data_IF_817778195876
#
_entry.id   IF_817778195876
#
_cell.length_a   1.000
_cell.length_b   1.000
_cell.length_c   1.000
_cell.angle_alpha   90.00
_cell.angle_beta   90.00
_cell.angle_gamma   90.00
#
_symmetry.space_group_name_H-M   'P 1'
#
loop_
_entity.id
_entity.type
_entity.pdbx_description
1 polymer ?
#
# COMPACT_ATOMS: atom_id res chain seq x y z
N UNK A 1 30.73 4.00 -32.69
CA UNK A 1 29.87 5.35 -31.86
C UNK A 1 28.29 4.58 -31.21
N UNK A 2 29.02 4.51 -29.78
CA UNK A 2 27.91 3.67 -29.08
C UNK A 2 26.72 4.87 -29.03
N UNK A 3 25.96 4.64 -29.30
CA UNK A 3 24.79 4.76 -28.93
C UNK A 3 24.40 4.37 -27.67
N UNK A 4 24.80 5.87 -26.52
CA UNK A 4 24.10 5.89 -25.10
C UNK A 4 22.86 5.43 -25.28
N UNK A 5 22.33 4.32 -24.70
CA UNK A 5 20.85 4.16 -24.27
C UNK A 5 20.96 4.89 -23.41
N UNK A 6 19.47 5.82 -23.56
CA UNK A 6 18.58 6.50 -22.69
C UNK A 6 18.22 5.51 -21.48
N UNK A 7 18.66 6.04 -20.31
CA UNK A 7 18.76 5.24 -18.94
C UNK A 7 17.04 5.31 -19.06
N UNK A 8 16.50 3.71 -18.84
CA UNK A 8 15.40 3.58 -18.75
C UNK A 8 15.11 4.08 -17.48
N UNK A 9 14.26 4.63 -17.27
CA UNK A 9 13.52 5.50 -15.80
C UNK A 9 12.44 4.60 -15.83
N UNK A 10 11.47 4.82 -14.59
CA UNK A 10 10.06 3.90 -14.70
C UNK A 10 9.21 5.13 -14.74
N UNK A 11 8.15 5.14 -14.91
CA UNK A 11 6.77 5.67 -15.49
C UNK A 11 5.96 6.52 -13.96
N UNK A 12 6.18 7.11 -13.97
CA UNK A 12 5.98 8.50 -12.69
C UNK A 12 4.55 8.73 -12.62
N UNK A 13 3.91 8.09 -13.26
CA UNK A 13 2.23 7.93 -13.50
C UNK A 13 1.61 6.63 -13.25
N UNK A 14 0.54 6.58 -12.30
CA UNK A 14 0.19 5.31 -11.83
C UNK A 14 -0.63 4.73 -13.45
N UNK A 15 -0.46 3.16 -13.70
CA UNK A 15 -1.31 2.56 -14.57
C UNK A 15 -2.93 2.42 -14.05
N UNK A 16 -3.14 2.83 -13.18
CA UNK A 16 -4.90 3.25 -12.72
C UNK A 16 -4.64 4.21 -11.22
N UNK A 17 -5.23 5.11 -11.70
CA UNK A 17 -5.75 6.63 -10.68
C UNK A 17 -7.05 6.48 -10.34
N UNK A 18 -7.48 6.48 -9.29
CA UNK A 18 -8.51 6.89 -9.11
C UNK A 18 -8.61 7.92 -7.70
N UNK A 19 -8.73 9.10 -7.91
CA UNK A 19 -8.54 9.92 -6.97
C UNK A 19 -10.19 10.80 -6.87
N UNK A 20 -10.53 11.05 -4.96
CA UNK A 20 -11.64 11.87 -5.13
C UNK A 20 -11.58 13.53 -5.96
N UNK A 21 -12.67 14.33 -6.13
CA UNK A 21 -12.36 15.72 -6.18
C UNK A 21 -12.32 16.39 -5.10
N UNK A 22 -10.75 16.71 -4.97
CA UNK A 22 -10.31 18.02 -4.22
C UNK A 22 -10.55 19.21 -4.65
N UNK A 23 -10.47 20.22 -3.37
CA UNK A 23 -10.29 21.32 -3.40
C UNK A 23 -9.25 22.08 -3.65
N UNK A 24 -8.18 21.62 -2.76
CA UNK A 24 -7.27 22.56 -2.18
C UNK A 24 -6.07 21.05 -2.16
N UNK A 25 -4.60 20.87 -2.01
CA UNK A 25 -3.53 20.11 -1.75
C UNK A 25 -2.69 20.41 -0.65
N UNK A 26 -2.33 21.63 -0.50
CA UNK A 26 -1.42 22.55 0.30
C UNK A 26 -0.42 21.19 1.31
N UNK A 27 -1.20 20.71 2.10
CA UNK A 27 -0.21 19.87 3.31
C UNK A 27 -0.03 18.75 1.89
N UNK A 28 0.09 18.31 0.94
CA UNK A 28 0.71 17.68 0.36
C UNK A 28 2.29 18.29 0.04
N UNK A 29 2.16 19.35 -0.57
CA UNK A 29 3.49 19.73 -0.84
C UNK A 29 4.37 20.58 0.22
N UNK A 30 3.49 20.46 1.21
CA UNK A 30 4.19 20.89 2.88
C UNK A 30 4.85 19.86 3.17
N UNK A 31 4.23 18.31 2.62
CA UNK A 31 4.78 17.53 3.63
C UNK A 31 5.90 16.93 2.75
N UNK A 32 5.38 16.96 1.33
CA UNK A 32 7.13 16.72 0.14
C UNK A 32 8.30 17.41 0.94
N UNK A 33 8.01 18.53 0.73
CA UNK A 33 8.64 20.18 1.06
C UNK A 33 9.65 19.47 2.85
N UNK A 34 8.92 19.34 3.62
CA UNK A 34 9.47 19.03 5.08
C UNK A 34 10.18 17.91 4.91
N UNK A 35 10.29 16.80 4.69
CA UNK A 35 9.95 15.33 4.64
C UNK A 35 11.86 15.61 3.56
N UNK A 36 11.72 16.04 2.84
CA UNK A 36 13.10 16.77 1.71
C UNK A 36 13.78 17.59 2.69
N UNK A 37 13.56 18.32 3.69
CA UNK A 37 14.19 18.68 4.63
C UNK A 37 14.88 18.53 5.60
N UNK A 38 14.52 16.84 5.71
CA UNK A 38 15.02 15.96 6.91
C UNK A 38 15.43 15.08 5.80
N UNK A 39 16.11 15.11 4.32
CA UNK A 39 16.57 14.13 3.79
C UNK A 39 15.85 13.15 3.12
N UNK A 40 14.64 13.12 3.21
CA UNK A 40 13.36 12.57 2.60
C UNK A 40 13.30 12.77 1.45
N UNK A 41 14.02 13.02 0.21
CA UNK A 41 13.58 13.72 -0.99
C UNK A 41 12.51 12.65 -1.77
N UNK A 42 11.27 13.52 -1.89
CA UNK A 42 10.41 12.46 -2.59
C UNK A 42 10.74 12.36 -4.29
N UNK A 43 10.30 11.45 -4.59
CA UNK A 43 10.50 11.13 -6.53
C UNK A 43 8.89 11.87 -6.93
N UNK A 44 8.62 12.24 -8.36
CA UNK A 44 8.00 13.10 -8.58
C UNK A 44 6.73 11.66 -8.70
N UNK A 45 6.67 10.40 -8.44
CA UNK A 45 5.34 9.78 -7.94
C UNK A 45 5.16 9.46 -7.02
N UNK A 46 5.80 9.52 -6.01
CA UNK A 46 5.66 9.98 -4.50
C UNK A 46 4.80 11.32 -4.01
N UNK A 47 4.98 11.85 -4.66
CA UNK A 47 4.65 13.39 -4.69
C UNK A 47 2.78 13.55 -5.17
N UNK A 48 2.84 12.59 -6.41
CA UNK A 48 1.56 12.15 -6.97
C UNK A 48 0.61 11.15 -5.65
N UNK A 49 1.20 10.45 -4.92
CA UNK A 49 0.60 9.45 -4.22
C UNK A 49 0.64 10.83 -3.25
N UNK A 50 1.32 11.32 -2.62
CA UNK A 50 0.64 12.72 -1.31
C UNK A 50 -0.58 13.44 -1.69
N UNK A 51 -0.13 13.97 -3.09
CA UNK A 51 -1.29 15.13 -3.32
C UNK A 51 -2.84 14.13 -3.49
N UNK A 52 -2.87 12.79 -3.56
CA UNK A 52 -3.76 11.80 -3.69
C UNK A 52 -4.62 11.77 -2.31
N UNK A 53 -3.36 11.94 -1.65
CA UNK A 53 -3.98 11.19 0.26
C UNK A 53 -4.76 12.23 0.60
N UNK A 54 -3.34 13.68 0.52
CA UNK A 54 -3.57 14.82 1.38
C UNK A 54 -4.54 15.61 0.44
N UNK A 55 -5.22 15.60 -0.34
CA UNK A 55 -6.51 16.76 -0.80
C UNK A 55 -7.26 16.28 0.19
N UNK A 56 -7.93 17.80 0.32
CA UNK A 56 -8.98 18.42 1.32
C UNK A 56 -10.47 18.78 0.37
N UNK A 57 -11.16 18.61 0.89
CA UNK A 57 -12.55 18.89 0.92
C UNK A 57 -12.96 20.17 1.20
N UNK A 58 -13.92 21.25 0.76
CA UNK A 58 -13.97 22.53 1.25
C UNK A 58 -14.59 22.81 2.95
N UNK A 59 -14.64 21.92 3.40
CA UNK A 59 -15.00 21.38 4.52
C UNK A 59 -13.26 21.52 5.43
N UNK A 60 -12.20 21.24 5.31
CA UNK A 60 -10.97 21.33 5.70
C UNK A 60 -11.02 19.30 5.65
N UNK A 61 -11.64 18.44 5.77
CA UNK A 61 -11.06 17.38 5.65
C UNK A 61 -10.90 16.64 4.39
N UNK A 62 -10.03 15.48 5.08
CA UNK A 62 -9.31 14.35 3.56
C UNK A 62 -10.52 14.32 2.81
N UNK A 63 -10.46 14.68 1.39
CA UNK A 63 -11.25 14.22 0.95
C UNK A 63 -11.41 12.78 0.30
N UNK A 64 -9.96 11.73 0.59
CA UNK A 64 -10.19 10.25 0.64
C UNK A 64 -10.03 10.06 2.53
N UNK A 65 -10.82 9.25 2.83
CA UNK A 65 -10.56 8.35 4.00
C UNK A 65 -10.07 7.32 3.79
N UNK A 66 -10.01 6.42 2.58
CA UNK A 66 -9.44 5.43 2.35
C UNK A 66 -8.52 5.55 0.94
N UNK A 67 -7.17 4.96 1.55
CA UNK A 67 -5.81 5.34 0.65
C UNK A 67 -5.50 4.33 0.30
N UNK A 68 -5.47 3.83 -0.99
CA UNK A 68 -4.44 2.66 -1.35
C UNK A 68 -3.59 2.83 -2.75
N UNK A 69 -2.34 1.93 -2.32
CA UNK A 69 -1.05 2.46 -3.03
C UNK A 69 -0.61 0.84 -3.29
N UNK A 70 -1.18 0.58 -4.60
CA UNK A 70 -0.48 -0.97 -4.92
C UNK A 70 0.85 -0.51 -5.96
N UNK A 71 1.72 -0.42 -5.75
CA UNK A 71 3.55 -0.96 -6.51
C UNK A 71 4.37 -2.19 -6.01
N UNK A 72 4.90 -2.22 -6.70
CA UNK A 72 6.03 -3.69 -6.74
C UNK A 72 7.15 -3.44 -5.76
N UNK A 73 7.65 -4.51 -5.28
CA UNK A 73 8.68 -4.36 -4.08
C UNK A 73 9.77 -3.26 -4.37
N UNK A 74 9.96 -3.17 -3.35
CA UNK A 74 11.66 -2.24 -3.55
C UNK A 74 11.21 -0.49 -4.18
N UNK A 75 10.06 -0.39 -4.52
CA UNK A 75 9.89 0.98 -5.06
C UNK A 75 10.07 2.61 -4.30
N UNK A 76 9.61 2.16 -2.75
CA UNK A 76 9.97 2.93 -1.92
C UNK A 76 8.69 3.23 -1.70
N UNK A 77 7.68 2.50 -1.56
CA UNK A 77 6.12 3.18 -0.61
C UNK A 77 6.64 3.12 0.68
N UNK A 78 6.92 2.90 1.03
CA UNK A 78 7.20 3.38 3.08
C UNK A 78 7.51 4.64 2.77
N UNK A 79 8.03 5.17 2.32
CA UNK A 79 8.94 6.20 2.16
C UNK A 79 8.11 7.68 1.82
N UNK A 80 6.41 7.14 1.42
CA UNK A 80 5.35 7.88 1.26
C UNK A 80 4.77 7.99 2.36
N UNK A 81 4.64 6.86 3.26
CA UNK A 81 3.89 7.07 4.26
C UNK A 81 4.71 7.33 5.23
N UNK A 82 6.16 7.55 5.33
CA UNK A 82 7.06 8.33 6.63
C UNK A 82 6.59 9.83 6.24
N UNK A 83 7.22 10.02 4.34
CA UNK A 83 6.49 11.49 4.71
C UNK A 83 4.96 11.71 4.82
N UNK A 84 3.94 11.00 4.86
CA UNK A 84 2.53 11.34 5.31
C UNK A 84 2.59 11.40 6.66
N UNK A 85 2.97 10.44 7.41
CA UNK A 85 3.51 10.67 9.16
C UNK A 85 4.32 11.67 9.60
N UNK A 86 5.35 12.43 9.18
CA UNK A 86 6.12 12.95 9.41
C UNK A 86 5.30 14.27 9.74
N UNK A 87 4.96 14.68 8.33
CA UNK A 87 3.75 16.00 8.48
C UNK A 87 2.65 15.57 9.69
N UNK A 88 2.01 14.35 9.61
CA UNK A 88 0.80 14.42 10.37
C UNK A 88 1.20 14.57 12.26
N UNK A 89 2.29 14.40 11.90
CA UNK A 89 2.34 14.32 13.67
C UNK A 89 2.79 15.50 13.66
N UNK A 90 3.56 16.10 13.25
CA UNK A 90 4.21 17.58 13.12
C UNK A 90 3.88 17.84 13.22
N UNK A 91 3.30 18.78 12.37
CA UNK A 91 2.04 19.66 11.68
C UNK A 91 0.92 19.56 11.98
N UNK A 92 0.35 18.44 11.73
CA UNK A 92 -1.59 18.38 12.38
C UNK A 92 -1.90 17.75 13.69
N UNK A 93 -0.61 17.33 14.39
CA UNK A 93 -0.81 16.83 15.23
C UNK A 93 -1.36 15.17 15.51
N UNK A 94 -1.31 14.86 14.37
CA UNK A 94 -2.19 13.26 13.96
C UNK A 94 -1.44 12.41 14.17
N UNK A 95 -2.19 11.15 15.21
CA UNK A 95 -1.91 9.69 16.24
C UNK A 95 -2.12 9.00 14.75
N UNK A 96 -1.33 8.15 14.61
CA UNK A 96 -0.79 7.25 13.54
C UNK A 96 -0.99 5.35 14.81
N UNK A 97 -1.64 4.67 14.27
CA UNK A 97 -1.02 3.55 14.02
C UNK A 97 -0.91 2.57 12.96
N UNK A 98 0.30 2.17 13.19
CA UNK A 98 0.80 1.11 11.60
C UNK A 98 1.04 -0.02 11.95
N UNK A 99 0.33 -1.26 11.30
CA UNK A 99 0.25 -2.13 11.65
C UNK A 99 1.35 -2.84 10.55
N UNK A 100 1.66 -4.11 10.30
CA UNK A 100 1.96 -4.78 9.26
C UNK A 100 1.53 -6.35 9.54
N UNK A 101 1.87 -7.34 8.88
CA UNK A 101 1.46 -8.87 8.78
C UNK A 101 2.57 -9.07 10.03
N UNK A 102 3.87 -8.91 9.60
CA UNK A 102 5.17 -9.39 10.78
C UNK A 102 5.46 -8.52 11.33
N UNK A 103 5.78 -9.09 12.54
CA UNK A 103 6.76 -8.06 13.77
C UNK A 103 7.66 -7.45 13.43
N UNK A 104 8.33 -8.28 12.21
CA UNK A 104 10.03 -7.81 12.03
C UNK A 104 9.89 -6.69 10.52
N UNK A 105 8.81 -6.17 10.18
CA UNK A 105 8.17 -5.22 8.73
C UNK A 105 7.53 -4.26 9.61
N UNK A 106 7.12 -4.66 10.69
CA UNK A 106 6.40 -2.92 11.11
C UNK A 106 7.77 -2.81 12.40
N UNK A 107 8.71 -3.15 12.60
CA UNK A 107 9.48 -2.59 13.81
C UNK A 107 10.86 -2.24 12.65
N UNK A 108 10.84 -2.44 11.17
CA UNK A 108 11.90 -2.02 10.60
C UNK A 108 11.01 -0.24 10.00
N UNK A 109 9.92 0.04 9.85
CA UNK A 109 8.80 1.00 9.58
C UNK A 109 9.41 1.87 11.15
N UNK A 110 9.31 1.24 12.18
CA UNK A 110 9.41 2.02 13.57
C UNK A 110 10.74 2.46 13.43
N UNK A 111 11.76 1.73 13.04
CA UNK A 111 13.17 1.93 13.02
C UNK A 111 13.40 3.54 12.20
N UNK A 112 13.19 3.51 11.11
CA UNK A 112 13.29 4.49 9.98
C UNK A 112 12.23 5.60 10.54
N UNK A 113 11.31 5.57 11.20
CA UNK A 113 10.79 6.69 11.53
C UNK A 113 11.46 7.13 13.43
N UNK A 114 11.86 6.26 13.75
CA UNK A 114 12.60 6.26 15.56
C UNK A 114 13.76 7.30 14.50
N UNK A 115 14.33 7.20 13.66
CA UNK A 115 15.47 7.42 13.47
C UNK A 115 15.66 9.47 13.57
N UNK A 116 14.15 9.72 12.84
CA UNK A 116 14.26 11.66 12.72
C UNK A 116 14.12 12.01 14.33
N UNK A 117 13.39 11.34 15.39
CA UNK A 117 13.18 11.60 16.42
C UNK A 117 14.06 11.39 17.78
N UNK A 118 14.87 10.50 17.41
CA UNK A 118 15.77 9.87 18.79
C UNK A 118 16.99 10.15 17.86
N UNK A 119 17.37 11.21 17.40
CA UNK A 119 18.76 11.66 16.75
C UNK A 119 19.15 13.07 17.21
N UNK A 120 19.55 13.30 18.82
CA UNK A 120 19.30 14.68 18.87
C UNK A 120 20.65 15.19 18.06
N UNK A 121 21.61 14.66 17.57
CA UNK A 121 22.78 14.88 16.61
C UNK A 121 22.32 15.80 15.61
N UNK A 122 21.49 14.94 15.03
CA UNK A 122 21.42 15.22 13.43
C UNK A 122 20.24 15.73 13.49
N UNK A 123 19.17 15.39 14.01
CA UNK A 123 17.64 16.49 14.27
C UNK A 123 17.15 17.11 15.91
N UNK A 124 18.51 18.06 16.02
CA UNK A 124 18.09 18.52 17.31
C UNK A 124 16.62 19.32 17.30
N UNK A 125 15.87 19.73 16.38
CA UNK A 125 14.58 20.17 16.42
C UNK A 125 13.25 19.09 16.45
N UNK A 126 13.81 18.10 15.96
CA UNK A 126 12.67 17.04 15.85
C UNK A 126 12.82 16.58 17.38
N UNK A 127 14.22 16.06 17.82
CA UNK A 127 14.48 15.01 19.04
C UNK A 127 13.65 16.37 20.28
N UNK A 128 14.02 17.29 20.21
CA UNK A 128 12.81 18.55 21.27
C UNK A 128 11.65 18.43 21.15
N UNK A 129 10.99 18.09 20.09
CA UNK A 129 9.63 17.95 20.61
C UNK A 129 9.12 16.40 21.24
N UNK A 130 10.25 15.19 20.94
CA UNK A 130 9.78 14.48 21.28
C UNK A 130 9.75 14.31 22.90
N UNK A 131 8.36 13.71 23.39
CA UNK A 131 7.95 13.96 25.03
C UNK A 131 8.33 12.76 25.45
N UNK A 132 7.92 11.34 24.40
CA UNK A 132 8.60 9.96 24.88
C UNK A 132 8.99 9.35 23.79
N UNK A 133 9.77 8.01 24.17
CA UNK A 133 9.89 6.78 23.05
C UNK A 133 10.00 5.58 23.87
N UNK A 134 8.99 4.47 23.27
CA UNK A 134 8.58 3.50 23.77
C UNK A 134 9.68 2.25 22.90
N UNK A 135 10.66 1.36 23.01
CA UNK A 135 11.39 0.58 22.35
C UNK A 135 11.31 -1.07 22.71
N UNK A 136 10.10 -0.90 23.55
CA UNK A 136 9.30 -2.40 23.85
C UNK A 136 9.08 -3.12 23.02
N UNK A 137 9.35 -4.44 22.37
CA UNK A 137 8.98 -5.14 21.64
C UNK A 137 7.16 -4.95 21.71
N UNK A 138 6.39 -4.75 20.59
CA UNK A 138 5.21 -5.08 20.33
C UNK A 138 4.53 -3.43 21.40
N UNK A 139 4.72 -2.30 21.64
CA UNK A 139 4.54 -1.37 22.34
C UNK A 139 5.37 -0.49 21.68
N UNK A 140 5.86 -0.53 20.50
CA UNK A 140 7.11 0.44 20.19
C UNK A 140 6.18 1.92 19.24
N UNK A 141 6.12 2.97 20.32
CA UNK A 141 6.08 4.71 19.66
C UNK A 141 6.80 5.40 20.11
N UNK A 142 6.45 6.64 19.40
CA UNK A 142 6.96 7.96 19.80
C UNK A 142 5.56 8.67 19.79
N UNK A 143 5.77 9.99 20.54
CA UNK A 143 4.64 10.62 21.17
C UNK A 143 5.44 12.12 21.20
N UNK A 144 5.01 13.31 20.59
CA UNK A 144 5.05 14.52 20.31
C UNK A 144 4.58 15.36 21.51
N UNK A 145 5.06 16.72 21.35
CA UNK A 145 4.59 17.59 22.37
C UNK A 145 3.33 18.47 22.18
N UNK A 146 3.03 18.08 20.60
CA UNK A 146 1.41 18.96 20.05
C UNK A 146 0.38 17.62 19.99
N UNK A 147 0.81 16.48 21.16
CA UNK A 147 0.24 15.56 20.64
C UNK A 147 -0.14 14.39 19.69
N UNK A 148 0.41 14.93 18.39
CA UNK A 148 0.88 13.76 17.73
C UNK A 148 1.30 12.29 18.06
N UNK A 149 1.25 11.54 17.44
CA UNK A 149 2.10 10.15 17.91
C UNK A 149 1.83 9.00 16.54
N UNK A 150 3.10 8.05 16.61
CA UNK A 150 3.33 7.26 16.40
C UNK A 150 3.36 6.00 17.23
N UNK A 151 2.40 4.67 16.79
CA UNK A 151 1.98 3.85 17.59
C UNK A 151 2.37 2.68 16.43
N UNK A 152 3.17 1.46 17.00
CA UNK A 152 3.42 -0.02 16.23
C UNK A 152 2.43 -1.21 17.12
N UNK A 153 1.72 -1.67 16.16
CA UNK A 153 1.03 -2.97 16.26
C UNK A 153 1.17 -4.27 15.34
N UNK A 154 1.13 -5.26 16.10
CA UNK A 154 1.53 -6.18 15.02
C UNK A 154 0.17 -7.19 14.99
N UNK A 155 -0.57 -7.53 13.72
CA UNK A 155 -1.96 -7.91 13.98
C UNK A 155 -2.00 -9.08 14.09
N UNK A 156 -2.88 -8.81 15.31
CA UNK A 156 -3.55 -10.47 16.17
C UNK A 156 -5.13 -9.94 15.96
N UNK A 157 -5.89 -10.67 16.30
CA UNK A 157 -7.24 -10.69 16.97
C UNK A 157 -7.94 -9.57 17.86
N UNK A 158 -6.90 -8.90 19.19
CA UNK A 158 -6.64 -8.07 19.47
C UNK A 158 -6.14 -6.94 19.73
N UNK A 159 -4.90 -6.89 18.39
CA UNK A 159 -4.05 -5.79 18.03
C UNK A 159 -5.24 -4.15 18.40
N UNK A 160 -6.31 -3.96 17.65
CA UNK A 160 -6.91 -3.02 18.05
C UNK A 160 -7.46 -2.22 18.90
N UNK A 161 -7.36 -3.18 20.43
CA UNK A 161 -7.99 -2.87 21.48
C UNK A 161 -6.90 -1.66 22.23
N UNK A 162 -7.43 -0.46 22.46
CA UNK A 162 -7.22 0.17 23.44
C UNK A 162 -6.42 1.63 22.77
N UNK A 163 -6.11 1.83 21.31
CA UNK A 163 -5.98 2.37 20.73
C UNK A 163 -7.02 2.97 20.00
N UNK A 164 -6.74 4.78 20.07
CA UNK A 164 -7.45 5.85 19.23
C UNK A 164 -7.08 6.87 18.77
N UNK A 165 -6.63 7.01 17.54
CA UNK A 165 -5.66 7.23 16.72
C UNK A 165 -6.83 7.93 15.13
N UNK A 166 -6.10 8.69 14.63
CA UNK A 166 -6.59 9.67 13.22
C UNK A 166 -6.29 9.05 12.26
N UNK A 167 -5.12 8.25 11.88
CA UNK A 167 -4.83 7.59 11.02
C UNK A 167 -4.51 6.07 11.21
N UNK A 168 -4.82 5.12 10.28
CA UNK A 168 -4.59 3.56 10.57
C UNK A 168 -3.64 3.24 9.18
N UNK A 169 -2.36 2.96 9.38
CA UNK A 169 -1.60 2.35 7.99
C UNK A 169 -1.89 0.85 8.33
N UNK A 170 -2.08 0.39 6.96
CA UNK A 170 -2.38 -1.13 6.67
C UNK A 170 -1.20 -1.72 5.46
N UNK A 171 -0.09 -1.82 6.40
CA UNK A 171 1.38 -2.26 5.55
C UNK A 171 1.25 -3.49 5.32
N UNK A 172 2.33 -4.06 3.98
CA UNK A 172 1.47 -5.64 3.42
C UNK A 172 -0.47 -5.96 3.41
N UNK A 173 -1.01 -5.11 2.94
CA UNK A 173 -2.24 -5.31 2.55
C UNK A 173 -2.90 -6.57 1.96
N UNK A 174 -1.81 -7.02 1.11
CA UNK A 174 -2.11 -8.68 0.63
C UNK A 174 -2.70 -9.42 1.73
N UNK A 175 -1.92 -9.65 3.00
CA UNK A 175 -1.87 -10.33 3.88
C UNK A 175 -2.76 -10.13 5.15
N UNK A 176 -3.49 -9.06 4.85
CA UNK A 176 -4.75 -8.97 5.60
C UNK A 176 -6.02 -8.96 5.70
N UNK A 177 -6.05 -10.19 6.63
CA UNK A 177 -7.74 -10.26 6.95
C UNK A 177 -8.55 -9.96 7.16
N UNK A 178 -9.92 -10.21 7.16
CA UNK A 178 -11.49 -9.78 7.50
C UNK A 178 -11.60 -9.43 9.00
N UNK A 179 -10.90 -10.70 10.30
CA UNK A 179 -10.72 -10.69 11.23
C UNK A 179 -9.86 -9.20 11.82
N UNK A 180 -8.43 -9.34 11.50
CA UNK A 180 -7.39 -8.16 11.23
C UNK A 180 -8.21 -7.07 11.12
N UNK A 181 -8.54 -6.27 10.21
CA UNK A 181 -9.41 -5.26 9.51
C UNK A 181 -10.58 -5.10 10.48
N UNK A 182 -11.67 -6.24 10.82
CA UNK A 182 -12.37 -5.41 12.12
C UNK A 182 -12.26 -5.00 13.03
N UNK A 183 -11.06 -6.02 13.88
CA UNK A 183 -10.72 -5.56 14.98
C UNK A 183 -9.74 -3.99 14.93
N UNK A 184 -8.73 -3.85 14.11
CA UNK A 184 -8.52 -2.52 13.68
C UNK A 184 -8.70 -1.14 13.37
N UNK A 185 -10.08 -1.27 12.64
CA UNK A 185 -10.69 -0.17 11.96
C UNK A 185 -11.67 0.97 13.24
N UNK A 186 -12.37 0.00 13.92
CA UNK A 186 -12.42 1.29 15.55
C UNK A 186 -11.76 1.76 15.95
N UNK A 187 -10.29 1.94 15.45
CA UNK A 187 -9.63 2.36 16.56
C UNK A 187 -9.60 4.01 16.08
N UNK A 188 -9.51 4.27 14.87
CA UNK A 188 -9.76 5.38 13.83
C UNK A 188 -11.61 5.72 13.91
N UNK A 189 -12.34 5.53 14.41
CA UNK A 189 -14.07 5.83 14.04
C UNK A 189 -14.08 7.30 15.37
N UNK A 190 -13.51 7.67 16.71
CA UNK A 190 -13.40 8.34 17.36
C UNK A 190 -12.91 9.72 16.61
N UNK A 191 -12.29 9.92 15.56
CA UNK A 191 -11.39 10.49 14.70
C UNK A 191 -12.23 11.89 13.90
N UNK A 192 -11.82 12.96 14.36
CA UNK A 192 -12.67 14.46 13.60
C UNK A 192 -12.30 13.97 11.77
N UNK A 193 -11.20 13.55 11.71
CA UNK A 193 -10.94 13.38 10.38
C UNK A 193 -9.82 12.04 10.08
N UNK A 194 -10.83 11.15 10.32
CA UNK A 194 -9.83 9.87 9.80
C UNK A 194 -9.50 9.32 8.45
N UNK A 195 -8.70 8.39 8.46
CA UNK A 195 -7.87 8.11 6.86
C UNK A 195 -7.10 6.63 7.26
N UNK A 196 -7.49 5.88 6.58
CA UNK A 196 -7.30 4.08 6.36
C UNK A 196 -6.30 4.47 5.31
N UNK A 197 -4.91 4.02 5.30
CA UNK A 197 -3.94 3.56 4.11
C UNK A 197 -3.80 2.19 4.42
N UNK A 198 -3.78 2.02 2.64
CA UNK A 198 -3.43 0.45 2.56
C UNK A 198 -2.41 0.53 1.56
N UNK A 199 -1.34 -0.61 1.91
CA UNK A 199 -0.01 -0.27 1.11
C UNK A 199 0.07 -2.00 1.10
N UNK A 200 0.53 -2.22 -0.30
CA UNK A 200 0.97 -3.74 -0.73
C UNK A 200 1.35 -4.27 -2.05
N UNK A 201 1.14 -5.18 -2.58
CA UNK A 201 1.43 -5.48 -3.36
C UNK A 201 0.85 -6.36 -3.66
N UNK A 202 0.23 -7.39 -5.11
CA UNK A 202 -0.55 -8.52 -5.74
C UNK A 202 -0.39 -9.25 -4.76
N UNK A 203 -1.42 -10.20 -4.23
CA UNK A 203 -1.41 -10.62 -3.40
C UNK A 203 -0.88 -12.55 -4.04
N UNK A 204 -0.29 -12.82 -3.40
CA UNK A 204 -0.15 -14.45 -3.92
C UNK A 204 -1.39 -15.39 -3.79
N UNK A 205 -1.03 -16.84 -4.47
CA UNK A 205 -2.53 -17.33 -4.12
C UNK A 205 -2.89 -18.37 -2.97
N UNK A 206 -1.61 -18.04 -2.21
CA UNK A 206 -1.55 -18.55 -1.02
C UNK A 206 -2.34 -17.63 0.30
N UNK A 207 -1.99 -16.32 0.03
CA UNK A 207 -2.33 -15.00 0.99
C UNK A 207 -4.03 -15.20 0.72
N UNK A 208 -4.72 -14.57 1.81
CA UNK A 208 -5.97 -14.11 2.04
C UNK A 208 -6.49 -13.00 1.33
N UNK A 209 -5.65 -12.24 0.65
CA UNK A 209 -5.95 -11.20 0.06
C UNK A 209 -6.91 -10.30 -0.52
N UNK A 210 -8.24 -11.01 0.07
CA UNK A 210 -9.82 -10.76 -0.05
C UNK A 210 -9.99 -9.33 -0.12
N UNK A 211 -9.58 -8.40 1.10
CA UNK A 211 -9.31 -7.31 1.39
C UNK A 211 -8.73 -6.62 0.50
N UNK A 212 -7.37 -6.53 0.54
CA UNK A 212 -7.04 -5.80 -0.70
C UNK A 212 -7.51 -5.98 -1.95
N UNK A 213 -7.94 -7.22 -2.68
CA UNK A 213 -8.30 -7.25 -3.83
C UNK A 213 -10.14 -6.27 -3.56
N UNK A 214 -10.85 -6.13 -2.83
CA UNK A 214 -11.87 -5.66 -2.84
C UNK A 214 -11.96 -3.85 -2.79
N UNK A 215 -10.55 -3.80 -2.28
CA UNK A 215 -10.05 -2.29 -2.38
C UNK A 215 -10.11 -1.90 -3.69
N UNK A 216 -9.14 -2.71 -4.32
CA UNK A 216 -8.62 -2.74 -5.57
C UNK A 216 -9.82 -2.32 -6.66
N UNK A 217 -10.94 -3.43 -6.53
CA UNK A 217 -11.87 -3.88 -7.41
C UNK A 217 -12.52 -2.07 -7.32
N UNK A 218 -12.96 -1.48 -6.20
CA UNK A 218 -13.48 0.02 -6.01
C UNK A 218 -13.05 0.56 -5.96
N UNK A 219 -11.75 1.00 -6.98
CA UNK A 219 -10.27 1.67 -6.93
C UNK A 219 -10.85 1.61 -8.93
N UNK A 220 -10.76 0.25 -9.39
CA UNK A 220 -10.48 0.44 -10.74
C UNK A 220 -12.00 0.49 -10.79
N UNK A 221 -13.44 -0.12 -10.78
CA UNK A 221 -14.53 1.14 -10.52
C UNK A 221 -14.44 2.36 -10.79
N UNK A 222 -13.69 3.32 -9.61
CA UNK A 222 -13.85 4.56 -9.70
C UNK A 222 -15.21 5.31 -9.26
N UNK A 223 -16.11 4.25 -8.72
CA UNK A 223 -17.30 5.18 -8.30
C UNK A 223 -17.07 5.33 -6.75
N UNK A 224 -16.15 4.96 -5.68
CA UNK A 224 -16.42 5.50 -4.36
C UNK A 224 -15.58 7.13 -4.13
N UNK A 225 -16.31 7.83 -3.57
CA UNK A 225 -16.13 9.43 -4.13
C UNK A 225 -14.78 9.14 -2.87
N UNK A 226 -14.91 8.89 -1.69
CA UNK A 226 -13.62 8.94 -0.64
C UNK A 226 -13.06 7.79 -0.62
N UNK A 227 -12.42 7.00 -1.94
CA UNK A 227 -11.32 6.26 -1.76
C UNK A 227 -10.20 6.71 -2.81
N UNK A 228 -8.90 6.90 -2.30
CA UNK A 228 -7.80 7.00 -3.61
C UNK A 228 -7.44 5.73 -3.86
N UNK A 229 -7.24 5.57 -4.80
CA UNK A 229 -6.33 4.22 -5.68
C UNK A 229 -5.46 4.73 -6.43
N UNK A 230 -4.39 4.32 -6.16
CA UNK A 230 -3.18 4.45 -7.13
C UNK A 230 -2.44 3.12 -7.46
N UNK A 231 -2.12 2.84 -8.74
CA UNK A 231 -1.66 1.36 -8.60
C UNK A 231 -0.52 1.61 -10.15
N UNK A 232 0.61 0.87 -9.67
CA UNK A 232 1.82 0.74 -10.83
C UNK A 232 1.87 -0.78 -11.17
N UNK A 233 2.06 -0.98 -12.12
CA UNK A 233 1.98 -2.60 -12.68
C UNK A 233 1.22 -3.11 -13.94
N UNK A 234 2.08 -4.28 -14.62
CA UNK A 234 1.67 -4.60 -15.88
C UNK A 234 0.71 -5.06 -16.34
N UNK A 235 -0.42 -5.42 -17.06
CA UNK A 235 -1.25 -5.77 -17.42
C UNK A 235 -1.21 -7.05 -17.29
N UNK A 236 -2.14 -8.09 -17.20
CA UNK A 236 -2.10 -9.53 -17.06
C UNK A 236 -1.57 -10.70 -18.33
N UNK A 237 -1.21 -10.25 -19.20
CA UNK A 237 -1.12 -10.42 -20.85
C UNK A 237 0.63 -9.70 -20.92
N UNK A 238 0.91 -8.94 -20.37
CA UNK A 238 2.19 -8.43 -20.73
C UNK A 238 3.56 -9.02 -21.04
N UNK A 239 3.83 -8.52 -21.96
CA UNK A 239 5.63 -9.87 -22.42
C UNK A 239 6.63 -9.21 -21.35
N UNK A 240 6.79 -10.26 -20.86
CA UNK A 240 7.73 -9.46 -19.00
C UNK A 240 9.06 -9.59 -19.89
N UNK A 241 9.32 -10.19 -20.56
CA UNK A 241 10.66 -9.90 -21.13
C UNK A 241 10.70 -8.30 -21.85
N UNK A 242 9.71 -7.76 -22.19
CA UNK A 242 9.87 -6.31 -22.29
C UNK A 242 10.29 -5.08 -21.82
N UNK A 243 11.63 -5.06 -21.40
CA UNK A 243 11.75 -3.58 -20.41
C UNK A 243 11.30 -2.60 -20.37
N UNK A 244 10.36 -2.30 -21.30
CA UNK A 244 9.58 -0.82 -20.89
C UNK A 244 8.51 -1.62 -20.07
N UNK A 245 8.15 -2.31 -20.22
CA UNK A 245 6.55 -3.06 -19.15
C UNK A 245 7.48 -3.28 -17.57
N UNK A 246 8.98 -3.14 -17.59
CA UNK A 246 9.60 -3.12 -16.21
C UNK A 246 9.25 -1.85 -15.90
N UNK A 247 9.64 -0.63 -16.58
CA UNK A 247 9.93 0.35 -16.36
C UNK A 247 8.60 0.89 -16.25
N UNK A 248 7.28 0.38 -16.76
CA UNK A 248 5.65 0.70 -16.39
C UNK A 248 5.26 0.51 -15.04
N UNK A 249 5.91 -0.80 -14.61
CA UNK A 249 5.47 -0.97 -13.34
C UNK A 249 6.44 -0.63 -12.28
N UNK A 250 7.54 0.17 -12.44
CA UNK A 250 8.59 0.19 -11.67
C UNK A 250 8.63 1.39 -11.27
N UNK A 251 8.15 2.60 -10.80
CA UNK A 251 8.28 4.22 -10.67
C UNK A 251 9.38 4.52 -10.67
N UNK A 252 10.12 3.48 -9.27
CA UNK A 252 11.42 4.04 -9.14
C UNK A 252 12.69 3.22 -9.87
N UNK A 253 12.62 3.00 -10.89
CA UNK A 253 13.66 2.37 -11.64
C UNK A 253 14.45 2.82 -12.11
N UNK A 254 15.64 3.30 -12.39
CA UNK A 254 16.59 4.16 -12.70
C UNK A 254 17.08 4.80 -11.78
N UNK A 255 16.11 5.15 -10.51
CA UNK A 255 16.25 6.23 -9.72
C UNK A 255 16.76 5.75 -8.03
N UNK A 256 16.34 4.80 -7.86
CA UNK A 256 16.29 4.22 -6.97
C UNK A 256 16.83 2.55 -6.67
N UNK A 257 16.30 1.50 -8.38
CA UNK A 257 16.34 0.27 -8.48
C UNK A 257 17.04 0.43 -9.88
N UNK A 258 18.33 0.06 -9.67
CA UNK A 258 19.02 -0.34 -11.31
C UNK A 258 18.47 -1.21 -11.99
N UNK A 259 17.99 -0.99 -13.29
CA UNK A 259 17.76 -1.80 -14.34
C UNK A 259 18.12 -3.00 -14.40
N UNK A 260 19.05 -3.16 -14.17
CA UNK A 260 20.23 -4.62 -14.12
C UNK A 260 19.49 -5.44 -12.79
N UNK A 261 19.04 -4.69 -12.06
CA UNK A 261 18.54 -5.74 -10.98
C UNK A 261 17.41 -6.29 -11.23
N UNK A 262 16.67 -5.93 -12.22
CA UNK A 262 15.52 -6.47 -12.30
C UNK A 262 15.73 -6.91 -13.63
N UNK A 263 16.98 -7.03 -14.15
CA UNK A 263 17.11 -7.77 -14.84
C UNK A 263 17.71 -9.32 -14.65
N UNK A 264 18.50 -9.36 -13.34
CA UNK A 264 18.83 -10.31 -12.58
C UNK A 264 17.70 -11.38 -11.97
N UNK A 265 16.60 -10.66 -11.67
CA UNK A 265 15.83 -11.28 -10.56
C UNK A 265 14.94 -11.93 -11.77
N UNK A 266 14.76 -11.20 -12.67
CA UNK A 266 14.16 -12.20 -13.87
C UNK A 266 14.66 -13.37 -14.71
N UNK A 267 15.75 -13.29 -14.20
CA UNK A 267 16.76 -14.62 -14.92
C UNK A 267 15.92 -15.68 -13.46
N UNK A 268 16.00 -14.86 -12.09
CA UNK A 268 16.17 -15.70 -11.23
C UNK A 268 14.57 -16.51 -10.67
N UNK A 269 13.99 -15.80 -11.22
CA UNK A 269 12.08 -16.08 -10.79
C UNK A 269 11.28 -16.90 -11.71
N UNK A 270 10.84 -17.61 -11.02
CA UNK A 270 9.69 -18.15 -12.44
C UNK A 270 9.00 -16.74 -12.86
N UNK A 271 8.28 -16.89 -13.73
CA UNK A 271 7.39 -16.00 -14.65
C UNK A 271 6.03 -15.66 -13.65
N UNK A 272 5.15 -16.22 -13.12
CA UNK A 272 4.36 -16.14 -12.13
C UNK A 272 5.14 -15.07 -10.75
N UNK A 273 6.04 -15.86 -10.51
CA UNK A 273 6.98 -14.58 -9.24
C UNK A 273 7.10 -13.50 -9.42
N UNK A 274 8.07 -13.19 -10.65
CA UNK A 274 8.32 -12.24 -11.33
C UNK A 274 7.16 -10.83 -11.46
N UNK A 275 5.93 -11.72 -12.16
CA UNK A 275 5.18 -11.40 -13.12
C UNK A 275 4.37 -10.32 -11.60
N UNK A 276 4.48 -10.70 -10.03
CA UNK A 276 3.61 -10.30 -8.76
C UNK A 276 4.45 -9.35 -8.26
N UNK A 277 6.08 -9.98 -7.94
CA UNK A 277 6.48 -9.35 -7.28
C UNK A 277 7.22 -8.22 -8.25
N UNK A 278 7.42 -7.95 -9.51
CA UNK A 278 8.49 -7.22 -10.07
C UNK A 278 7.74 -6.63 -11.17
N UNK A 279 6.78 -7.13 -11.86
CA UNK A 279 5.84 -6.56 -12.38
C UNK A 279 4.47 -5.62 -12.08
N UNK A 280 3.99 -6.11 -11.01
CA UNK A 280 3.30 -5.35 -10.46
C UNK A 280 1.49 -6.49 -10.45
N UNK A 281 2.11 -7.52 -11.47
CA UNK A 281 1.04 -8.23 -11.97
C UNK A 281 -0.48 -8.93 -10.81
N UNK A 282 -1.21 -8.35 -11.04
CA UNK A 282 -3.15 -9.06 -10.09
C UNK A 282 -3.20 -10.21 -10.66
N UNK A 283 -3.50 -11.60 -10.70
CA UNK A 283 -4.20 -12.25 -10.70
C UNK A 283 -5.67 -12.45 -10.81
N UNK A 284 -5.87 -12.69 -12.61
CA UNK A 284 -6.96 -12.93 -12.61
C UNK A 284 -7.71 -13.79 -11.62
N UNK A 285 -8.93 -12.72 -10.95
CA UNK A 285 -9.62 -13.70 -10.36
C UNK A 285 -10.52 -14.84 -11.19
N UNK A 286 -10.55 -14.78 -12.12
CA UNK A 286 -11.27 -15.82 -12.90
C UNK A 286 -9.98 -16.80 -13.21
N UNK A 287 -9.09 -16.98 -12.57
CA UNK A 287 -7.75 -17.79 -12.77
C UNK A 287 -7.47 -18.59 -12.08
N UNK A 288 -8.22 -17.74 -10.48
CA UNK A 288 -7.86 -18.52 -9.38
C UNK A 288 -8.62 -19.48 -9.26
N UNK A 289 -8.89 -20.04 -9.82
CA UNK A 289 -10.17 -20.94 -9.91
C UNK A 289 -9.12 -22.60 -9.53
N UNK A 290 -9.38 -23.30 -9.09
CA UNK A 290 -8.81 -24.87 -8.92
C UNK A 290 -9.16 -25.60 -9.95
N UNK A 291 -10.12 -25.37 -11.18
CA UNK A 291 -10.50 -25.59 -11.72
C UNK A 291 -10.56 -24.38 -12.88
N UNK A 292 -9.13 -24.50 -13.79
CA UNK A 292 -9.41 -23.72 -15.01
C UNK A 292 -10.73 -23.43 -15.78
N UNK A 293 -10.94 -22.26 -16.22
CA UNK A 293 -12.49 -21.56 -17.19
C UNK A 293 -12.58 -22.84 -18.33
N UNK A 294 -11.40 -23.39 -18.77
CA UNK A 294 -11.27 -23.87 -19.77
C UNK A 294 -11.60 -25.63 -19.41
N UNK A 295 -11.15 -25.92 -18.68
CA UNK A 295 -11.01 -27.71 -17.86
C UNK A 295 -12.73 -27.21 -17.73
N UNK A 296 -13.49 -26.26 -16.52
CA UNK A 296 -14.11 -26.40 -16.61
C UNK A 296 -15.36 -26.54 -17.96
N UNK A 297 -14.85 -25.73 -18.86
CA UNK A 297 -16.18 -25.63 -20.20
C UNK A 297 -15.85 -27.14 -20.71
N UNK A 298 -14.88 -27.38 -20.84
CA UNK A 298 -14.41 -28.85 -21.25
C UNK A 298 -15.75 -30.01 -20.21
N UNK A 299 -15.71 -29.59 -19.02
CA UNK A 299 -17.00 -30.49 -18.48
C UNK A 299 -18.63 -30.38 -18.72
N UNK A 300 -18.82 -28.97 -19.22
CA UNK A 300 -19.95 -28.63 -19.80
C UNK A 300 -20.33 -29.54 -20.44
N UNK A 301 -21.48 -30.34 -19.78
CA UNK A 301 -22.12 -31.73 -20.99
C UNK A 301 -23.44 -30.64 -21.00
N UNK A 302 -24.23 -30.89 -22.05
CA UNK A 302 -25.28 -30.62 -22.16
C UNK A 302 -26.44 -31.23 -21.39
N UNK A 303 -27.18 -30.61 -20.44
CA UNK A 303 -28.08 -31.37 -19.32
C UNK A 303 -28.95 -32.27 -20.26
N UNK A 304 -28.96 -33.34 -20.68
CA UNK A 304 -29.96 -34.53 -20.53
C UNK A 304 -30.87 -35.03 -19.37
N UNK A 305 -31.67 -33.90 -18.54
CA UNK A 305 -33.10 -33.83 -17.69
C UNK A 305 -33.45 -34.91 -18.39
N UNK A 306 -33.13 -36.54 -17.96
CA UNK A 306 -34.33 -37.24 -17.72
C UNK A 306 -35.01 -36.72 -17.00
N UNK A 307 -36.35 -36.79 -16.98
CA UNK A 307 -37.47 -36.37 -16.38
C UNK A 307 -38.21 -37.05 -15.80
N UNK A 308 -37.70 -37.98 -14.80
CA UNK A 308 -38.36 -39.24 -13.59
C UNK A 308 -37.44 -39.35 -12.63
N UNK A 309 -36.31 -38.89 -11.94
CA UNK A 309 -35.28 -39.20 -11.25
C UNK A 309 -35.32 -37.88 -9.75
N UNK A 310 -34.88 -38.70 -8.68
CA UNK A 310 -34.60 -37.96 -7.57
C UNK A 310 -32.93 -37.87 -7.75
N UNK A 311 -32.79 -36.10 -8.31
CA UNK A 311 -31.39 -35.65 -7.77
C UNK A 311 -30.65 -35.29 -6.88
N UNK A 312 -30.25 -35.94 -5.84
CA UNK A 312 -29.51 -35.06 -4.71
C UNK A 312 -27.98 -34.51 -5.39
N UNK A 313 -27.17 -33.57 -4.86
CA UNK A 313 -26.39 -32.78 -4.89
C UNK A 313 -25.89 -32.43 -4.43
N UNK A 314 -24.33 -32.96 -3.60
CA UNK A 314 -23.52 -33.08 -2.61
C UNK A 314 -22.26 -31.88 -3.27
N UNK A 315 -22.25 -30.86 -2.65
CA UNK A 315 -20.87 -30.24 -2.46
C UNK A 315 -20.40 -30.48 -1.38
N UNK A 316 -19.04 -30.67 -1.51
CA UNK A 316 -17.83 -30.49 -0.03
C UNK A 316 -17.16 -29.52 -0.52
N UNK A 317 -17.24 -28.82 0.61
CA UNK A 317 -16.49 -27.31 0.59
C UNK A 317 -15.30 -27.41 1.24
#
# INVERSE_FOLDING_TARGET
>A
MSLTSAALIGVQSPRVEHVPKIGASPDADDAAYLAAKYGLEPFEWQRRVLAGWMGMRPNGRWAATRCGLAVPRQNGKNAVVEMRQLYGMLVLGERFLHTAHQVKTASKSFQRLLYFFDNPRMFPKLHARTTMVRKANGQEAVFLDNGGSFELAARSKGAGRGFSVDVLVLDEAEELSSDALAALKPTISASPNPQTIYLGTPPSPVHQGEIWARVRQAGLAGEEERLCWQEWGCLPDADLADRGNWAAANPSMGLLIDPETIADEYNDFDEATFGRERAGMWDDPTTARIISADSWAVCAAPLLVDAGGEVAIAVDV
#
